data_IF_017319075015
#
_entry.id   IF_017319075015
#
_cell.length_a   1.000
_cell.length_b   1.000
_cell.length_c   1.000
_cell.angle_alpha   90.00
_cell.angle_beta   90.00
_cell.angle_gamma   90.00
#
_symmetry.space_group_name_H-M   'P 1'
#
loop_
_entity.id
_entity.type
_entity.pdbx_description
1 polymer ?
#
# COMPACT_ATOMS: atom_id res chain seq x y z
N UNK A 1 4.84 -19.98 -36.37
CA UNK A 1 5.45 -19.46 -34.88
C UNK A 1 4.02 -19.09 -34.52
N UNK A 2 3.65 -19.53 -33.74
CA UNK A 2 2.60 -19.53 -32.74
C UNK A 2 2.98 -18.32 -31.85
N UNK A 3 2.84 -16.99 -31.73
CA UNK A 3 2.68 -15.76 -30.96
C UNK A 3 1.98 -16.28 -29.65
N UNK A 4 2.58 -16.97 -28.57
CA UNK A 4 1.65 -16.87 -26.97
C UNK A 4 1.93 -16.32 -25.98
N UNK A 5 1.10 -15.59 -25.88
CA UNK A 5 1.21 -14.11 -24.36
C UNK A 5 1.29 -15.07 -22.98
N UNK A 6 2.67 -14.59 -22.31
CA UNK A 6 2.89 -15.14 -21.22
C UNK A 6 1.84 -14.49 -20.48
N UNK A 7 1.44 -15.95 -19.62
CA UNK A 7 0.26 -15.81 -18.55
C UNK A 7 1.20 -16.64 -17.67
N UNK A 8 1.49 -15.97 -16.47
CA UNK A 8 1.77 -16.56 -15.24
C UNK A 8 0.95 -17.47 -14.32
N UNK A 9 1.35 -18.16 -13.95
CA UNK A 9 1.18 -19.43 -12.82
C UNK A 9 0.77 -19.37 -11.66
N UNK A 10 0.30 -19.64 -10.37
CA UNK A 10 0.65 -19.48 -9.36
C UNK A 10 1.70 -19.40 -8.29
N UNK A 11 2.13 -20.66 -8.81
CA UNK A 11 2.81 -21.27 -8.43
C UNK A 11 4.78 -21.37 -8.72
N UNK A 12 4.54 -20.28 -10.05
CA UNK A 12 5.60 -20.04 -10.91
C UNK A 12 6.20 -18.53 -10.19
N UNK A 13 5.64 -17.80 -9.75
CA UNK A 13 5.56 -16.61 -9.59
C UNK A 13 6.82 -15.94 -8.58
N UNK A 14 7.64 -15.72 -8.60
CA UNK A 14 8.80 -14.88 -7.72
C UNK A 14 8.37 -13.66 -7.02
N UNK A 15 7.76 -13.70 -5.30
CA UNK A 15 7.70 -12.35 -4.68
C UNK A 15 9.45 -12.34 -4.04
N UNK A 16 9.35 -10.95 -3.93
CA UNK A 16 10.52 -10.32 -3.13
C UNK A 16 9.53 -9.94 -2.33
N UNK A 17 10.50 -9.57 -0.99
CA UNK A 17 10.62 -8.36 -0.05
C UNK A 17 10.77 -7.29 -0.43
N UNK A 18 10.67 -5.81 -0.18
CA UNK A 18 10.90 -4.23 -0.75
C UNK A 18 10.59 -3.82 0.23
N UNK A 19 12.11 -2.74 0.98
CA UNK A 19 11.68 -1.99 1.97
C UNK A 19 11.26 -0.37 1.30
N UNK A 20 10.42 0.21 1.79
CA UNK A 20 10.01 1.43 1.45
C UNK A 20 10.57 2.82 2.82
N UNK A 21 10.90 3.49 2.55
CA UNK A 21 11.24 4.36 3.67
C UNK A 21 9.74 5.70 3.21
N UNK A 22 9.09 6.20 3.78
CA UNK A 22 8.47 7.16 3.49
C UNK A 22 8.42 8.33 4.37
N UNK A 23 9.60 8.42 5.17
CA UNK A 23 9.74 9.62 5.59
C UNK A 23 10.09 11.05 4.17
N UNK A 24 9.56 12.10 4.59
CA UNK A 24 9.16 12.87 4.05
C UNK A 24 8.83 12.72 2.46
N UNK A 25 8.32 11.64 2.25
CA UNK A 25 7.05 11.41 1.06
C UNK A 25 5.95 11.83 0.55
N UNK A 26 5.39 12.33 -0.50
CA UNK A 26 4.11 12.86 -0.76
C UNK A 26 3.30 11.63 -0.46
N UNK A 27 2.02 11.62 0.47
CA UNK A 27 1.11 10.21 0.57
C UNK A 27 0.43 9.67 -0.88
N UNK A 28 0.01 10.45 -1.74
CA UNK A 28 -0.42 10.07 -2.78
C UNK A 28 0.71 9.33 -3.86
N UNK A 29 1.66 10.06 -3.75
CA UNK A 29 2.45 9.33 -4.76
C UNK A 29 3.49 8.48 -4.33
N UNK A 30 3.26 7.90 -2.95
CA UNK A 30 4.11 6.75 -2.14
C UNK A 30 3.29 5.66 -2.43
N UNK A 31 1.52 6.03 -2.50
CA UNK A 31 0.91 5.08 -1.89
C UNK A 31 0.46 4.50 -3.79
N UNK A 32 0.89 4.96 -5.23
CA UNK A 32 0.92 4.61 -6.46
C UNK A 32 1.77 3.76 -6.88
N UNK A 33 3.34 3.98 -6.15
CA UNK A 33 4.34 3.06 -6.27
C UNK A 33 4.17 1.88 -5.75
N UNK A 34 3.81 1.90 -4.17
CA UNK A 34 3.92 0.96 -3.58
C UNK A 34 2.43 0.45 -4.50
N UNK A 35 1.59 0.91 -4.42
CA UNK A 35 0.12 -0.26 -5.29
C UNK A 35 0.53 -0.98 -6.76
N UNK A 36 1.40 -0.30 -7.22
CA UNK A 36 1.76 -1.06 -8.60
C UNK A 36 2.83 -1.75 -8.17
N UNK A 37 4.17 -1.88 -7.20
CA UNK A 37 4.70 -3.01 -6.68
C UNK A 37 4.28 -4.37 -5.89
N UNK A 38 2.72 -3.93 -5.39
CA UNK A 38 2.03 -4.81 -4.95
C UNK A 38 0.91 -5.74 -6.09
N UNK A 39 0.67 -5.05 -6.92
CA UNK A 39 -0.06 -5.42 -8.10
C UNK A 39 0.82 -6.31 -9.01
N UNK A 40 2.34 -5.91 -9.17
CA UNK A 40 3.29 -6.47 -10.09
C UNK A 40 3.52 -6.08 -11.26
N UNK A 41 3.08 -4.77 -11.63
CA UNK A 41 3.01 -3.58 -12.91
C UNK A 41 4.34 -3.94 -13.19
N UNK A 42 5.72 -3.89 -12.48
CA UNK A 42 6.71 -3.35 -12.50
C UNK A 42 7.18 -4.80 -13.29
N UNK A 43 6.88 -5.69 -13.20
CA UNK A 43 7.45 -7.03 -13.85
C UNK A 43 6.81 -7.58 -15.18
N UNK A 44 7.77 -8.28 -15.87
CA UNK A 44 7.42 -8.22 -17.43
C UNK A 44 6.04 -10.25 -17.19
N UNK A 45 6.26 -10.43 -16.25
CA UNK A 45 5.47 -11.57 -15.88
C UNK A 45 4.09 -10.91 -15.45
N UNK A 46 3.81 -9.97 -15.46
CA UNK A 46 2.93 -9.55 -15.19
C UNK A 46 1.74 -9.92 -15.50
N UNK A 47 0.63 -10.64 -14.61
CA UNK A 47 -0.59 -11.27 -15.26
C UNK A 47 -1.80 -10.86 -14.51
N UNK A 48 -2.97 -9.96 -14.96
CA UNK A 48 -3.69 -9.17 -13.96
C UNK A 48 -4.78 -10.28 -13.24
N UNK A 49 -5.38 -11.46 -13.50
CA UNK A 49 -5.53 -12.97 -13.02
C UNK A 49 -4.90 -13.49 -11.58
N UNK A 50 -3.65 -13.49 -11.61
CA UNK A 50 -2.58 -13.62 -10.78
C UNK A 50 -1.91 -13.01 -10.23
N UNK A 51 -1.84 -13.05 -8.71
CA UNK A 51 -0.95 -12.35 -7.75
C UNK A 51 0.69 -12.48 -7.78
N UNK A 52 1.27 -11.55 -8.97
CA UNK A 52 2.83 -11.23 -9.33
C UNK A 52 3.52 -10.26 -8.87
N UNK A 53 3.01 -9.46 -7.57
CA UNK A 53 3.28 -8.55 -7.31
C UNK A 53 4.42 -9.11 -5.81
N UNK A 54 5.20 -7.96 -5.26
CA UNK A 54 6.20 -8.65 -4.31
C UNK A 54 5.37 -7.94 -3.07
N UNK A 55 5.87 -8.71 -1.73
CA UNK A 55 5.38 -7.97 -0.52
C UNK A 55 6.61 -6.45 -0.30
N UNK A 56 5.83 -5.60 0.39
CA UNK A 56 6.15 -4.23 0.56
C UNK A 56 6.08 -3.95 2.31
N UNK A 57 6.82 -4.14 2.59
CA UNK A 57 7.72 -3.09 4.39
C UNK A 57 7.45 -2.03 4.25
N UNK A 58 6.25 -0.72 4.39
CA UNK A 58 6.86 0.64 4.44
C UNK A 58 7.00 1.35 6.15
N UNK A 59 8.09 1.89 6.49
CA UNK A 59 8.18 2.41 7.66
C UNK A 59 8.04 3.94 7.36
N UNK A 60 8.33 4.76 8.54
CA UNK A 60 8.48 6.21 8.98
C UNK A 60 7.00 6.43 7.94
N UNK A 61 5.96 5.86 8.86
CA UNK A 61 4.37 6.32 8.08
C UNK A 61 4.16 7.52 8.98
N UNK A 62 4.19 7.71 9.85
CA UNK A 62 4.27 9.07 10.78
C UNK A 62 4.93 10.33 10.06
N UNK A 63 5.36 10.27 9.54
CA UNK A 63 6.54 10.86 8.65
C UNK A 63 6.34 11.88 7.24
N UNK A 64 5.02 10.90 6.77
CA UNK A 64 4.56 11.42 5.32
C UNK A 64 4.24 13.11 5.17
N UNK A 65 4.35 12.93 3.83
CA UNK A 65 4.10 14.30 3.92
C UNK A 65 2.79 14.66 3.05
N UNK A 66 1.71 15.56 3.72
CA UNK A 66 0.62 16.02 2.65
C UNK A 66 0.65 17.50 2.18
N UNK A 67 0.16 17.76 0.89
CA UNK A 67 0.37 18.88 0.33
C UNK A 67 -0.89 20.03 0.60
N UNK A 68 -0.55 20.91 0.56
CA UNK A 68 -1.57 22.01 0.43
C UNK A 68 -2.21 22.49 2.50
N UNK A 69 -3.50 22.41 2.16
CA UNK A 69 -4.24 22.26 3.45
C UNK A 69 -5.00 20.86 4.01
N UNK A 70 -4.28 19.75 2.95
CA UNK A 70 -5.47 18.78 3.40
C UNK A 70 -4.94 18.34 4.87
N UNK A 71 -4.24 18.54 5.19
CA UNK A 71 -4.28 17.99 7.01
C UNK A 71 -5.48 18.35 7.41
N UNK A 72 -5.20 19.85 7.49
CA UNK A 72 -7.11 20.45 8.19
C UNK A 72 -8.19 20.10 7.16
N UNK A 73 -8.17 20.21 6.01
CA UNK A 73 -9.67 19.79 5.31
C UNK A 73 -9.77 18.18 4.74
N UNK A 74 -9.00 17.54 4.26
CA UNK A 74 -9.11 16.27 3.71
C UNK A 74 -9.65 15.47 5.41
N UNK A 75 -10.94 14.79 5.11
CA UNK A 75 -11.38 13.75 6.32
C UNK A 75 -11.65 12.52 5.88
N UNK A 76 -11.64 11.82 7.04
CA UNK A 76 -11.75 10.41 6.82
C UNK A 76 -13.49 9.94 7.43
N UNK A 77 -13.67 9.16 6.73
CA UNK A 77 -15.28 8.94 7.13
C UNK A 77 -15.61 7.55 7.33
N UNK A 78 -16.15 7.35 8.78
CA UNK A 78 -16.54 5.46 8.85
C UNK A 78 -18.01 5.85 9.07
N UNK A 79 -18.65 4.40 9.37
CA UNK A 79 -19.93 4.11 10.26
C UNK A 79 -19.84 2.98 11.48
N UNK A 80 -20.40 3.46 12.50
CA UNK A 80 -20.40 2.68 13.39
C UNK A 80 -21.79 1.12 13.47
N UNK A 81 -22.49 1.68 12.01
CA UNK A 81 -23.87 0.49 11.92
C UNK A 81 -24.99 1.06 12.63
N UNK A 82 -25.01 2.09 13.42
CA UNK A 82 -26.17 2.97 14.40
C UNK A 82 -26.45 3.84 13.49
N UNK A 83 -28.01 4.46 13.60
CA UNK A 83 -28.61 5.42 13.07
C UNK A 83 -27.62 6.59 13.56
N UNK A 84 -27.22 7.11 12.65
CA UNK A 84 -26.52 8.67 12.98
C UNK A 84 -25.27 8.50 13.57
N UNK A 85 -24.78 7.21 13.09
CA UNK A 85 -23.44 6.86 13.46
C UNK A 85 -22.21 6.81 12.58
N UNK A 86 -22.27 7.97 11.97
CA UNK A 86 -21.06 8.32 10.54
C UNK A 86 -19.93 9.29 11.81
N UNK A 87 -18.85 8.54 11.92
CA UNK A 87 -18.17 9.18 12.24
C UNK A 87 -16.89 9.83 11.25
N UNK A 88 -15.88 11.04 11.83
CA UNK A 88 -14.77 11.84 10.84
C UNK A 88 -13.95 11.89 11.85
N UNK A 89 -12.92 11.84 11.00
CA UNK A 89 -11.36 12.72 11.66
C UNK A 89 -10.99 13.29 10.27
N UNK A 90 -9.77 13.90 10.93
CA UNK A 90 -9.28 15.09 9.88
C UNK A 90 -8.33 14.29 9.64
N UNK A 91 -7.56 14.35 8.34
CA UNK A 91 -6.02 13.88 7.81
C UNK A 91 -5.07 14.27 9.04
N UNK A 92 -4.80 15.19 9.47
CA UNK A 92 -3.70 15.39 10.83
C UNK A 92 -4.20 14.63 11.98
N UNK A 93 -5.63 14.45 12.38
CA UNK A 93 -5.63 13.41 13.61
C UNK A 93 -5.27 12.16 13.15
N UNK A 94 -5.81 11.69 11.51
CA UNK A 94 -5.44 10.26 11.41
C UNK A 94 -4.13 10.05 11.37
N UNK A 95 -3.24 11.14 11.22
CA UNK A 95 -1.71 10.94 11.37
C UNK A 95 -1.24 10.68 12.84
N UNK A 96 -1.61 11.65 13.56
CA UNK A 96 -1.16 11.35 14.77
C UNK A 96 -1.55 10.01 15.60
N UNK A 97 -2.89 9.65 15.13
CA UNK A 97 -3.65 8.75 15.99
C UNK A 97 -2.76 6.95 15.22
N UNK A 98 -3.33 6.96 13.97
CA UNK A 98 -3.17 6.22 13.22
C UNK A 98 -2.22 6.56 11.49
N UNK A 99 -1.27 6.69 11.55
CA UNK A 99 -0.42 6.81 10.56
C UNK A 99 -0.33 5.73 9.62
N UNK A 100 -0.54 4.43 10.25
CA UNK A 100 -0.40 3.34 9.15
C UNK A 100 -1.69 3.02 8.77
N UNK A 101 -2.43 3.38 9.17
CA UNK A 101 -4.30 3.28 8.55
C UNK A 101 -4.57 4.63 7.18
N UNK A 102 -4.25 5.48 7.50
CA UNK A 102 -4.03 6.51 6.10
C UNK A 102 -3.09 5.47 5.30
N UNK A 103 -1.73 5.55 5.44
CA UNK A 103 -1.28 4.51 3.83
C UNK A 103 -2.15 3.28 3.42
N UNK A 104 -2.17 2.51 4.35
CA UNK A 104 -3.06 1.44 4.25
C UNK A 104 -4.81 1.78 3.02
N UNK A 105 -5.33 2.90 3.74
CA UNK A 105 -6.33 3.69 2.68
C UNK A 105 -6.50 3.70 1.26
N UNK A 106 -5.04 4.73 1.66
CA UNK A 106 -4.76 5.52 -0.11
C UNK A 106 -4.20 4.52 -0.84
N UNK A 107 -3.36 3.46 -0.58
CA UNK A 107 -3.10 2.06 -1.19
C UNK A 107 -4.43 1.38 -1.90
N UNK A 108 -5.28 1.05 -0.47
CA UNK A 108 -6.54 0.39 -1.01
C UNK A 108 -7.37 1.23 -2.07
N UNK A 109 -7.65 2.14 -1.94
CA UNK A 109 -8.21 3.25 -2.79
C UNK A 109 -7.60 2.76 -4.69
N UNK A 110 -6.24 2.68 -4.76
CA UNK A 110 -5.49 2.27 -5.67
C UNK A 110 -5.43 1.10 -5.85
N UNK A 111 -5.77 -0.49 -5.52
CA UNK A 111 -6.04 -1.29 -6.04
C UNK A 111 -6.97 -1.87 -6.46
N UNK A 112 -7.60 -3.47 -7.38
CA UNK A 112 -8.70 -3.58 -7.10
C UNK A 112 -9.71 -3.50 -6.19
N UNK A 113 -10.76 -3.83 -6.90
CA UNK A 113 -12.23 -3.60 -5.85
C UNK A 113 -12.76 -4.88 -5.98
N UNK A 114 -11.86 -6.37 -6.00
CA UNK A 114 -12.12 -7.88 -5.88
C UNK A 114 -11.06 -8.31 -4.75
N UNK A 115 -11.58 -9.88 -4.88
CA UNK A 115 -11.16 -10.78 -4.18
C UNK A 115 -9.49 -10.35 -3.82
N UNK A 116 -9.01 -10.63 -5.41
CA UNK A 116 -7.48 -10.57 -5.56
C UNK A 116 -6.87 -8.79 -4.87
N UNK A 117 -7.27 -8.04 -5.00
CA UNK A 117 -7.15 -7.16 -4.77
C UNK A 117 -6.90 -6.92 -2.72
N UNK A 118 -7.68 -7.23 -2.31
CA UNK A 118 -7.53 -7.44 -0.90
C UNK A 118 -6.59 -8.57 -0.55
N UNK A 119 -6.28 -9.59 -1.26
CA UNK A 119 -5.19 -10.31 -0.92
C UNK A 119 -3.44 -9.64 -1.54
N UNK A 120 -3.66 -8.70 -2.35
CA UNK A 120 -2.51 -7.97 -2.74
C UNK A 120 -2.56 -6.80 -1.40
N UNK A 121 -3.51 -5.96 -0.58
CA UNK A 121 -3.63 -5.73 0.45
C UNK A 121 -2.69 -6.10 1.79
N UNK A 122 -2.98 -7.10 1.77
CA UNK A 122 -2.24 -8.09 2.81
C UNK A 122 -1.02 -8.39 2.69
N UNK A 123 -0.42 -8.19 1.91
CA UNK A 123 0.82 -7.82 1.47
C UNK A 123 1.84 -7.17 1.52
N UNK A 124 1.14 -5.81 2.02
CA UNK A 124 1.38 -4.63 2.89
C UNK A 124 1.79 -4.53 4.17
N UNK A 125 2.71 -3.85 4.44
CA UNK A 125 3.47 -4.28 5.82
C UNK A 125 3.78 -2.52 6.36
N UNK A 126 2.81 -2.07 7.15
CA UNK A 126 3.09 -0.39 7.43
C UNK A 126 3.31 -0.25 8.89
N UNK A 127 4.82 0.13 8.93
CA UNK A 127 4.57 0.71 10.40
C UNK A 127 4.86 2.31 10.59
N UNK A 128 4.72 2.93 11.71
CA UNK A 128 5.07 4.20 11.96
C UNK A 128 6.05 4.64 12.14
N UNK A 129 6.82 3.48 12.91
CA UNK A 129 8.71 3.72 13.35
C UNK A 129 9.25 3.38 11.67
N UNK A 130 10.79 3.57 12.30
CA UNK A 130 11.56 2.90 11.19
C UNK A 130 11.76 1.51 11.55
N UNK A 131 11.44 1.09 12.51
CA UNK A 131 11.52 -0.49 12.83
C UNK A 131 10.61 -1.29 12.53
N UNK A 132 10.79 -2.70 12.09
CA UNK A 132 9.85 -3.63 11.24
C UNK A 132 10.59 -5.21 11.98
N UNK A 133 9.55 -5.49 12.31
CA UNK A 133 10.33 -7.35 12.47
C UNK A 133 10.74 -8.21 11.37
N UNK A 134 10.42 -7.82 10.10
CA UNK A 134 10.46 -8.38 9.23
C UNK A 134 12.42 -8.19 8.57
N UNK A 135 13.02 -8.51 9.49
CA UNK A 135 14.70 -8.52 9.43
C UNK A 135 15.02 -9.99 9.09
N UNK A 136 14.61 -10.89 9.08
CA UNK A 136 14.46 -12.14 8.74
C UNK A 136 14.46 -12.57 7.17
N UNK A 137 13.61 -11.78 6.58
CA UNK A 137 12.53 -11.66 5.03
C UNK A 137 14.02 -11.21 3.91
N UNK A 138 14.89 -10.37 5.16
CA UNK A 138 16.05 -9.62 4.57
C UNK A 138 15.44 -8.67 2.94
N UNK A 139 13.94 -7.61 3.21
CA UNK A 139 13.87 -6.71 2.31
C UNK A 139 14.93 -5.81 1.82
N UNK A 140 14.58 -5.84 0.48
CA UNK A 140 15.54 -5.03 -0.15
C UNK A 140 15.55 -3.61 0.21
N UNK A 141 15.82 -2.68 0.00
CA UNK A 141 15.53 -1.01 0.03
C UNK A 141 15.22 -0.66 -1.58
N UNK A 142 14.19 0.26 -1.64
CA UNK A 142 13.83 0.96 -3.10
C UNK A 142 13.68 2.30 -2.36
N UNK A 143 14.01 3.20 -3.31
CA UNK A 143 13.99 4.66 -3.26
C UNK A 143 12.26 4.91 -4.18
N UNK A 144 11.53 5.99 -3.89
CA UNK A 144 10.20 6.23 -4.42
C UNK A 144 10.10 7.61 -4.49
#
# INVERSE_FOLDING_TARGET
MLNKTFAAKPGEVSRNWVLVDLAGKTLGRAATVIATMLRGKHKPEYTPHVDAGDFVVAVNADKVKLTGRKLEQKRYYWHSGYPGGVRTATAGEMLSRKPAEMLRIAVRGMLPKNTLGRKLLKKLKVYASPEHPHQAQQPKQVEI
#
